data_IF_504711169117
#
_entry.id   IF_504711169117
#
_cell.length_a   1.000
_cell.length_b   1.000
_cell.length_c   1.000
_cell.angle_alpha   90.00
_cell.angle_beta   90.00
_cell.angle_gamma   90.00
#
_symmetry.space_group_name_H-M   'P 1'
#
loop_
_entity.id
_entity.type
_entity.pdbx_description
1 polymer ?
#
# COMPACT_ATOMS: atom_id res chain seq x y z
N UNK A 1 -25.64 3.04 5.13
CA UNK A 1 -24.77 2.66 5.05
C UNK A 1 -24.20 2.61 4.11
N UNK A 2 -23.36 2.81 3.36
CA UNK A 2 -22.32 2.54 2.05
C UNK A 2 -21.44 1.27 2.10
N UNK A 3 -21.14 0.73 1.55
CA UNK A 3 -19.88 -0.52 1.28
C UNK A 3 -18.98 0.19 0.78
N UNK A 4 -17.60 0.15 1.32
CA UNK A 4 -16.59 0.70 0.67
C UNK A 4 -15.03 -0.85 0.72
N UNK A 5 -14.85 -0.97 -0.43
CA UNK A 5 -13.67 -1.72 -0.67
C UNK A 5 -12.46 -0.87 -0.62
N UNK A 6 -11.16 -1.20 -0.32
CA UNK A 6 -10.21 -0.83 0.71
C UNK A 6 -8.96 -1.58 0.22
N UNK A 7 -7.73 -0.56 -0.63
CA UNK A 7 -6.42 -1.36 -0.73
C UNK A 7 -5.53 -0.19 -0.03
N UNK A 8 -4.39 -0.94 1.16
CA UNK A 8 -3.40 -0.18 1.30
C UNK A 8 -2.56 -0.69 1.01
N UNK A 9 -1.62 0.39 0.38
CA UNK A 9 -0.14 0.08 -0.03
C UNK A 9 1.06 0.04 0.91
N UNK A 10 1.27 -0.79 1.84
CA UNK A 10 2.59 -0.09 2.96
C UNK A 10 3.99 -0.33 1.98
N UNK A 11 4.70 0.50 2.35
CA UNK A 11 6.18 -0.13 1.91
C UNK A 11 7.14 0.79 2.95
N UNK A 12 8.38 0.63 2.56
CA UNK A 12 9.98 0.67 3.20
C UNK A 12 9.76 2.44 2.95
N UNK A 13 10.19 3.37 3.55
CA UNK A 13 10.15 4.93 3.26
C UNK A 13 11.30 4.76 2.17
N UNK A 14 11.00 6.07 0.73
CA UNK A 14 11.64 6.09 0.13
C UNK A 14 13.37 6.66 0.41
N UNK A 15 13.22 7.55 1.53
CA UNK A 15 14.93 7.97 2.36
C UNK A 15 15.47 6.88 3.35
N UNK A 16 14.94 5.31 3.15
CA UNK A 16 15.25 4.03 3.64
C UNK A 16 15.86 2.96 2.46
N UNK A 17 16.76 2.11 2.82
CA UNK A 17 17.61 1.29 2.04
C UNK A 17 16.69 0.27 2.27
N UNK A 18 16.13 -0.25 0.90
CA UNK A 18 14.76 -1.56 1.03
C UNK A 18 15.73 -3.21 0.55
N UNK A 19 16.48 -3.56 1.47
CA UNK A 19 17.56 -4.89 0.95
C UNK A 19 16.84 -5.71 -0.13
N UNK A 20 15.45 -6.43 0.38
CA UNK A 20 14.77 -7.04 -0.90
C UNK A 20 14.04 -6.26 -1.89
N UNK A 21 14.43 -5.20 -2.40
CA UNK A 21 14.08 -4.49 -3.62
C UNK A 21 15.10 -4.78 -4.28
N UNK A 22 16.25 -4.33 -3.48
CA UNK A 22 17.28 -4.58 -4.38
C UNK A 22 18.28 -5.75 -4.85
N UNK A 23 17.84 -6.96 -3.77
CA UNK A 23 18.18 -8.31 -4.25
C UNK A 23 17.37 -8.69 -5.21
N UNK A 24 16.19 -8.57 -5.59
CA UNK A 24 14.94 -8.53 -6.68
C UNK A 24 15.87 -8.57 -7.89
N UNK A 25 15.91 -6.57 -7.62
CA UNK A 25 16.50 -6.09 -9.07
C UNK A 25 17.58 -6.93 -9.38
N UNK A 26 18.37 -7.40 -8.49
CA UNK A 26 20.00 -8.26 -9.17
C UNK A 26 19.68 -9.51 -9.58
N UNK A 27 18.76 -9.57 -9.24
CA UNK A 27 17.85 -11.31 -9.47
C UNK A 27 17.74 -10.74 -10.94
N UNK A 28 17.16 -9.87 -11.33
CA UNK A 28 16.29 -9.49 -12.54
C UNK A 28 17.32 -9.71 -13.71
N UNK A 29 18.31 -8.72 -13.11
CA UNK A 29 19.31 -8.53 -14.00
C UNK A 29 20.11 -9.19 -14.64
N UNK A 30 20.24 -10.05 -13.71
CA UNK A 30 20.96 -11.51 -14.23
C UNK A 30 20.19 -12.43 -14.90
N UNK A 31 18.84 -12.54 -14.87
CA UNK A 31 17.94 -12.80 -16.23
C UNK A 31 18.04 -12.13 -17.47
N UNK A 32 18.86 -11.03 -17.46
CA UNK A 32 19.00 -10.20 -18.75
C UNK A 32 18.42 -8.55 -19.02
N UNK A 33 17.07 -8.75 -17.90
CA UNK A 33 16.83 -7.36 -17.79
C UNK A 33 17.53 -6.39 -17.48
N UNK A 34 18.10 -5.69 -18.16
CA UNK A 34 18.99 -4.24 -18.37
C UNK A 34 18.23 -2.90 -17.75
N UNK A 35 17.15 -2.85 -17.50
CA UNK A 35 16.40 -1.57 -17.73
C UNK A 35 15.21 -1.52 -16.67
N UNK A 36 15.40 -2.61 -16.33
CA UNK A 36 14.49 -2.34 -14.73
C UNK A 36 15.51 -1.70 -13.17
N UNK A 37 14.99 -1.23 -12.51
CA UNK A 37 15.42 0.14 -11.65
C UNK A 37 14.31 0.30 -10.53
N UNK A 38 15.14 0.84 -9.51
CA UNK A 38 14.25 1.17 -8.66
C UNK A 38 13.84 0.08 -8.19
N UNK A 39 13.77 -1.31 -7.44
CA UNK A 39 12.67 -2.43 -7.53
C UNK A 39 12.51 -2.16 -6.04
N UNK A 40 11.11 -1.89 -6.07
CA UNK A 40 10.65 -1.87 -4.08
C UNK A 40 9.53 -2.50 -3.59
N UNK A 41 9.51 -3.38 -2.47
CA UNK A 41 8.89 -4.13 -2.13
C UNK A 41 7.74 -3.65 -1.37
N UNK A 42 6.69 -3.73 -1.49
CA UNK A 42 5.44 -3.88 -0.18
C UNK A 42 4.59 -4.91 0.28
N UNK A 43 3.72 -4.47 0.83
CA UNK A 43 2.51 -5.20 1.51
C UNK A 43 1.12 -4.12 0.90
N UNK A 44 0.33 -5.48 -0.16
CA UNK A 44 -0.67 -5.25 -0.09
C UNK A 44 -1.71 -5.27 0.84
N UNK A 45 -2.82 -4.30 1.61
CA UNK A 45 -3.53 -5.01 2.55
C UNK A 45 -4.87 -4.51 2.45
N UNK A 46 -6.14 -5.70 2.16
CA UNK A 46 -7.26 -5.12 1.75
C UNK A 46 -8.29 -5.19 2.85
N UNK A 47 -9.10 -4.74 2.51
CA UNK A 47 -10.75 -5.03 2.98
C UNK A 47 -11.67 -3.64 3.15
N UNK A 48 -13.10 -4.51 3.40
CA UNK A 48 -14.27 -3.82 3.12
C UNK A 48 -14.53 -2.99 4.36
N UNK A 49 -14.96 -1.80 4.36
CA UNK A 49 -15.78 -1.00 5.78
C UNK A 49 -17.14 -0.62 5.21
N UNK A 50 -17.88 -0.38 6.20
CA UNK A 50 -18.99 0.34 5.87
C UNK A 50 -18.98 1.82 6.58
N UNK A 51 -19.20 2.95 5.61
CA UNK A 51 -19.41 4.38 6.55
C UNK A 51 -20.80 4.96 5.89
N UNK A 52 -20.54 5.97 6.54
CA UNK A 52 -21.62 6.85 6.01
C UNK A 52 -21.47 7.58 4.50
N UNK A 53 -20.47 7.86 3.63
CA UNK A 53 -19.77 8.16 2.57
C UNK A 53 -18.59 8.23 2.83
N UNK A 54 -18.45 8.82 1.43
CA UNK A 54 -16.02 8.26 1.09
C UNK A 54 -15.52 9.41 1.91
N UNK A 55 -16.22 10.16 2.61
CA UNK A 55 -15.14 11.08 3.20
C UNK A 55 -14.61 10.31 4.61
N UNK A 56 -16.06 10.16 5.38
CA UNK A 56 -16.55 9.07 6.60
C UNK A 56 -14.83 7.76 6.43
N UNK A 57 -15.43 7.29 5.14
CA UNK A 57 -14.44 5.99 4.92
C UNK A 57 -13.54 6.38 4.85
N UNK A 58 -12.12 7.13 4.22
CA UNK A 58 -11.12 7.84 3.93
C UNK A 58 -10.67 8.14 5.32
N UNK A 59 -11.38 8.70 6.48
CA UNK A 59 -10.93 9.50 7.69
C UNK A 59 -10.24 7.88 8.50
N UNK A 60 -11.03 7.37 8.29
CA UNK A 60 -11.14 5.95 8.94
C UNK A 60 -10.29 4.87 8.59
N UNK A 61 -9.77 4.62 6.85
CA UNK A 61 -9.00 4.42 6.74
C UNK A 61 -7.53 4.89 6.78
N UNK A 62 -7.29 6.07 7.22
CA UNK A 62 -6.00 6.55 7.57
C UNK A 62 -5.57 6.68 8.56
N UNK A 63 -6.66 6.72 9.59
CA UNK A 63 -6.45 6.56 11.14
C UNK A 63 -6.36 4.89 11.13
N UNK A 64 -6.57 4.03 11.02
CA UNK A 64 -6.43 3.08 10.84
C UNK A 64 -4.98 2.55 10.08
N UNK A 65 -4.73 2.84 9.18
CA UNK A 65 -3.44 3.02 8.55
C UNK A 65 -2.18 3.51 9.34
N UNK A 66 -2.09 5.05 9.64
CA UNK A 66 -1.82 4.99 10.78
C UNK A 66 -1.28 4.52 12.04
N UNK A 67 -2.56 4.12 12.48
CA UNK A 67 -2.03 3.44 14.13
C UNK A 67 -1.71 1.92 14.12
N UNK A 68 -2.07 1.44 13.06
CA UNK A 68 -1.86 -0.46 12.85
C UNK A 68 -1.08 -0.76 11.74
N UNK A 69 -1.41 -0.27 10.50
CA UNK A 69 -1.01 -1.11 9.12
C UNK A 69 0.12 -0.58 8.35
N UNK A 70 0.56 0.40 9.07
CA UNK A 70 2.07 1.15 8.55
C UNK A 70 2.82 1.35 9.90
N UNK A 71 4.12 1.07 9.84
CA UNK A 71 5.56 1.30 11.15
C UNK A 71 5.53 2.86 10.58
N UNK A 72 5.39 4.32 11.25
CA UNK A 72 5.59 5.67 10.93
C UNK A 72 6.68 5.86 10.78
N UNK A 73 7.73 5.19 11.22
CA UNK A 73 9.03 5.63 11.46
C UNK A 73 10.19 4.90 9.83
N UNK A 74 9.30 3.86 9.92
CA UNK A 74 10.15 3.30 8.75
C UNK A 74 9.56 2.53 7.52
N UNK A 75 8.02 2.60 7.57
CA UNK A 75 7.57 2.55 6.25
C UNK A 75 6.62 4.06 5.89
N UNK A 76 5.93 3.59 4.26
CA UNK A 76 4.82 4.82 4.06
C UNK A 76 4.08 3.83 4.01
N UNK A 77 2.40 4.64 3.71
CA UNK A 77 1.42 4.02 3.34
C UNK A 77 0.76 5.13 2.29
N UNK A 78 0.03 4.46 1.06
CA UNK A 78 -0.44 5.15 0.07
C UNK A 78 -2.07 3.70 -0.14
N UNK A 79 -3.22 4.36 -0.38
CA UNK A 79 -4.99 3.47 -0.28
C UNK A 79 -5.48 4.34 -1.47
N UNK A 80 -6.37 3.18 -1.66
CA UNK A 80 -7.49 3.35 -2.63
C UNK A 80 -8.70 2.67 -2.26
N UNK A 81 -10.05 3.64 -2.42
CA UNK A 81 -10.98 3.39 -2.01
C UNK A 81 -12.31 3.34 -3.32
N UNK A 82 -12.65 1.94 -3.18
CA UNK A 82 -14.00 2.05 -4.21
C UNK A 82 -15.66 1.74 -3.63
N UNK A 83 -15.84 2.56 -3.89
CA UNK A 83 -17.75 2.33 -3.56
C UNK A 83 -18.37 1.22 -3.86
N UNK A 84 -18.59 0.20 -3.01
CA UNK A 84 -19.42 -0.99 -3.91
C UNK A 84 -20.66 -0.32 -4.15
N UNK A 85 -21.40 -0.74 -5.52
CA UNK A 85 -22.26 -0.77 -6.40
C UNK A 85 -23.25 -1.85 -5.98
N UNK A 86 -24.39 -1.01 -4.75
CA UNK A 86 -24.96 -2.51 -4.21
C UNK A 86 -26.14 -2.90 -5.89
N UNK A 87 -26.02 -3.84 -6.58
CA UNK A 87 -27.01 -4.66 -7.30
C UNK A 87 -27.70 -4.20 -7.17
#
# INVERSE_FOLDING_TARGET
MKEFHVEVYVRIKKSLLEPQGITIEKAMRRLGMQNIRNTRVGKLIEFDIEAENEDAARTQVEEISNKLLANPVIEDFEYRIYQKCQD
#
